data_IF_367516741631
#
_entry.id   IF_367516741631
#
_cell.length_a   1.000
_cell.length_b   1.000
_cell.length_c   1.000
_cell.angle_alpha   90.00
_cell.angle_beta   90.00
_cell.angle_gamma   90.00
#
_symmetry.space_group_name_H-M   'P 1'
#
loop_
_entity.id
_entity.type
_entity.pdbx_description
1 polymer ?
#
# COMPACT_ATOMS: atom_id res chain seq x y z
N UNK A 1 -19.83 6.57 3.11
CA UNK A 1 -19.12 7.28 2.19
C UNK A 1 -18.32 6.06 1.51
N UNK A 2 -17.59 5.45 2.02
CA UNK A 2 -16.72 4.46 0.99
C UNK A 2 -17.65 3.58 0.83
N UNK A 3 -18.50 2.86 1.21
CA UNK A 3 -19.43 1.96 0.43
C UNK A 3 -20.47 2.38 -1.16
N UNK A 4 -20.49 4.24 -0.44
CA UNK A 4 -21.34 4.46 -1.63
C UNK A 4 -20.10 4.90 -2.73
N UNK A 5 -18.74 5.08 -2.52
CA UNK A 5 -17.76 5.37 -3.90
C UNK A 5 -17.96 4.41 -5.29
N UNK A 6 -18.48 5.10 -6.23
CA UNK A 6 -18.48 4.60 -7.73
C UNK A 6 -17.24 4.88 -8.32
N UNK A 7 -16.04 5.04 -7.36
CA UNK A 7 -14.61 4.91 -7.90
C UNK A 7 -14.52 3.20 -9.20
N UNK A 8 -14.55 2.00 -8.86
CA UNK A 8 -14.45 1.06 -9.58
C UNK A 8 -15.43 1.44 -11.13
N UNK A 9 -16.19 1.63 -11.24
CA UNK A 9 -17.37 1.93 -12.22
C UNK A 9 -16.47 3.51 -13.36
N UNK A 10 -16.32 4.18 -12.71
CA UNK A 10 -15.39 5.68 -12.98
C UNK A 10 -13.79 5.05 -13.59
N UNK A 11 -13.23 4.31 -13.02
CA UNK A 11 -11.90 3.95 -13.65
C UNK A 11 -12.11 2.57 -14.78
N UNK A 12 -13.40 1.65 -14.55
CA UNK A 12 -13.56 0.93 -15.58
C UNK A 12 -13.23 -0.71 -14.88
N UNK A 13 -13.02 -0.79 -13.37
CA UNK A 13 -12.20 -1.46 -13.20
C UNK A 13 -13.43 -2.60 -12.51
N UNK A 14 -12.77 -3.97 -12.58
CA UNK A 14 -14.44 -4.84 -11.68
C UNK A 14 -13.26 -5.36 -9.92
N UNK A 15 -13.42 -5.60 -9.26
CA UNK A 15 -13.77 -6.22 -7.80
C UNK A 15 -12.92 -7.61 -7.83
N UNK A 16 -11.19 -6.96 -7.39
CA UNK A 16 -10.59 -8.50 -7.08
C UNK A 16 -10.13 -8.63 -8.45
N UNK A 17 -9.89 -7.75 -9.55
CA UNK A 17 -9.43 -8.02 -10.54
C UNK A 17 -8.62 -7.25 -11.33
N UNK A 18 -7.52 -5.94 -10.37
CA UNK A 18 -6.68 -4.95 -10.53
C UNK A 18 -6.02 -5.14 -9.42
N UNK A 19 -4.37 -4.61 -9.68
CA UNK A 19 -4.14 -4.28 -8.60
C UNK A 19 -3.87 -2.64 -8.03
N UNK A 20 -3.71 -2.73 -6.95
CA UNK A 20 -4.06 -1.02 -7.24
C UNK A 20 -2.25 -0.50 -6.21
N UNK A 21 -1.89 0.66 -6.93
CA UNK A 21 0.01 0.59 -6.28
C UNK A 21 -0.14 2.20 -5.93
N UNK A 22 0.80 2.19 -4.65
CA UNK A 22 1.26 3.84 -4.23
C UNK A 22 2.44 3.77 -3.85
N UNK A 23 3.48 4.77 -4.76
CA UNK A 23 5.08 4.88 -4.69
C UNK A 23 5.11 6.62 -4.34
N UNK A 24 5.31 6.93 -3.22
CA UNK A 24 6.01 8.15 -2.73
C UNK A 24 7.03 8.19 -1.91
N UNK A 25 7.83 7.91 -1.46
CA UNK A 25 9.03 7.65 -0.15
C UNK A 25 10.02 8.20 -1.43
N UNK A 26 10.88 9.04 -0.57
CA UNK A 26 11.88 9.52 -1.31
C UNK A 26 13.20 8.66 -1.55
N UNK A 27 13.21 7.78 -1.01
CA UNK A 27 14.34 6.70 -1.05
C UNK A 27 14.14 5.99 -2.17
N UNK A 28 12.50 5.52 -2.24
CA UNK A 28 12.19 5.07 -3.97
C UNK A 28 11.97 5.84 -5.16
N UNK A 29 11.78 7.28 -4.77
CA UNK A 29 11.33 7.99 -6.02
C UNK A 29 12.70 8.80 -6.71
N UNK A 30 13.05 9.51 -5.20
CA UNK A 30 14.50 9.97 -5.99
C UNK A 30 15.52 9.61 -6.40
N UNK A 31 15.23 8.28 -6.45
CA UNK A 31 16.62 7.29 -6.59
C UNK A 31 16.48 6.94 -8.25
N UNK A 32 16.95 7.06 -9.10
CA UNK A 32 16.99 6.57 -10.54
C UNK A 32 16.57 5.22 -10.69
N UNK A 33 17.68 4.65 -10.40
CA UNK A 33 18.03 3.27 -10.53
C UNK A 33 16.72 2.40 -9.50
N UNK A 34 16.27 2.76 -8.45
CA UNK A 34 15.56 2.61 -7.45
C UNK A 34 13.76 2.36 -8.61
N UNK A 35 13.67 3.63 -8.96
CA UNK A 35 12.32 3.89 -9.67
C UNK A 35 12.12 3.24 -11.17
N UNK A 36 13.48 2.67 -11.80
CA UNK A 36 13.42 1.71 -12.57
C UNK A 36 13.37 0.48 -12.62
N UNK A 37 14.15 0.16 -11.58
CA UNK A 37 13.94 -1.54 -10.88
C UNK A 37 12.55 -1.57 -10.62
N UNK A 38 11.95 -0.50 -10.14
CA UNK A 38 9.97 -0.54 -9.73
C UNK A 38 9.48 -0.72 -11.02
N UNK A 39 9.49 0.02 -11.80
CA UNK A 39 8.93 0.02 -13.29
C UNK A 39 9.26 -1.02 -14.31
N UNK A 40 10.67 -1.72 -13.68
CA UNK A 40 10.07 -3.44 -14.51
C UNK A 40 9.46 -4.25 -13.33
N UNK A 41 9.52 -3.84 -12.41
CA UNK A 41 8.61 -5.04 -11.68
C UNK A 41 6.95 -4.79 -11.71
N UNK A 42 6.38 -3.46 -11.98
CA UNK A 42 5.02 -3.20 -12.36
C UNK A 42 4.78 -4.27 -13.24
N UNK A 43 5.76 -3.95 -14.79
CA UNK A 43 5.60 -4.63 -16.23
C UNK A 43 5.96 -6.07 -16.16
N UNK A 44 6.25 -6.55 -15.06
CA UNK A 44 6.56 -8.09 -14.67
C UNK A 44 4.80 -8.80 -14.11
N UNK A 45 4.46 -7.30 -13.23
CA UNK A 45 3.47 -8.12 -12.60
C UNK A 45 2.60 -7.98 -13.60
N UNK A 46 2.32 -7.08 -14.55
CA UNK A 46 1.30 -7.41 -15.36
C UNK A 46 1.27 -8.46 -16.03
N UNK A 47 2.35 -8.70 -16.88
CA UNK A 47 2.84 -9.80 -17.53
C UNK A 47 2.15 -10.94 -17.40
N UNK A 48 2.90 -11.43 -15.73
CA UNK A 48 2.72 -12.32 -14.37
C UNK A 48 0.73 -12.85 -14.56
N UNK A 49 0.37 -11.72 -14.19
CA UNK A 49 -0.83 -12.32 -14.05
C UNK A 49 -2.38 -11.29 -14.96
N UNK A 50 -2.17 -11.09 -15.73
CA UNK A 50 -2.55 -10.16 -16.85
C UNK A 50 -4.15 -9.09 -16.37
N UNK A 51 -3.76 -8.14 -15.28
CA UNK A 51 -4.69 -7.79 -14.57
C UNK A 51 -3.70 -5.76 -14.49
N UNK A 52 -5.08 -5.27 -14.80
CA UNK A 52 -4.27 -3.92 -14.78
C UNK A 52 -4.17 -3.60 -13.25
N UNK A 53 -3.37 -2.50 -13.54
CA UNK A 53 -2.25 -1.64 -12.38
C UNK A 53 -2.67 -0.44 -12.19
N UNK A 54 -3.71 0.07 -11.51
CA UNK A 54 -3.97 1.54 -10.97
C UNK A 54 -2.62 2.06 -10.35
N UNK A 55 -1.92 2.90 -10.70
CA UNK A 55 -1.03 3.60 -9.77
C UNK A 55 -1.26 4.63 -9.55
N UNK A 56 -1.31 4.93 -8.56
CA UNK A 56 -1.32 6.43 -7.77
C UNK A 56 -0.25 7.23 -7.72
N UNK A 57 -0.32 8.44 -8.24
CA UNK A 57 1.47 8.88 -8.42
C UNK A 57 0.89 10.46 -8.26
N UNK A 58 1.59 10.63 -6.97
CA UNK A 58 1.63 12.09 -6.62
C UNK A 58 2.72 12.93 -7.40
N UNK A 59 2.38 14.45 -7.50
CA UNK A 59 3.07 15.01 -8.46
C UNK A 59 4.75 14.74 -8.02
N UNK A 60 5.40 14.39 -7.24
CA UNK A 60 6.80 14.17 -7.08
C UNK A 60 7.17 12.83 -7.86
N UNK A 61 6.22 12.22 -7.44
CA UNK A 61 6.71 10.45 -8.20
C UNK A 61 5.84 10.67 -9.71
N UNK A 62 5.14 11.40 -10.32
CA UNK A 62 4.97 11.62 -11.92
C UNK A 62 5.99 12.59 -11.77
N UNK A 63 6.54 13.39 -11.63
CA UNK A 63 7.67 14.46 -12.33
C UNK A 63 8.89 13.44 -12.40
N UNK A 64 8.95 12.60 -11.57
CA UNK A 64 10.08 11.43 -11.61
C UNK A 64 10.01 10.19 -12.66
N UNK A 65 8.98 9.72 -12.89
CA UNK A 65 8.91 8.79 -13.95
C UNK A 65 8.79 9.61 -15.15
N UNK A 66 8.00 11.24 -15.41
CA UNK A 66 8.63 11.39 -16.51
C UNK A 66 9.99 11.54 -16.97
N UNK A 67 10.63 11.76 -15.89
CA UNK A 67 12.34 12.26 -16.33
C UNK A 67 12.89 10.77 -16.76
N UNK A 68 12.63 9.59 -15.64
CA UNK A 68 13.23 8.41 -16.10
C UNK A 68 12.52 8.49 -17.59
N UNK A 69 11.67 8.73 -18.40
CA UNK A 69 11.71 8.12 -19.38
C UNK A 69 11.40 6.42 -19.60
N UNK A 70 11.29 5.77 -19.00
CA UNK A 70 10.76 4.29 -18.91
C UNK A 70 9.37 4.45 -19.50
N UNK A 71 8.99 3.05 -20.33
CA UNK A 71 7.76 2.21 -20.83
C UNK A 71 7.44 1.77 -19.98
N UNK A 72 6.17 2.55 -19.28
CA UNK A 72 4.76 1.41 -18.63
C UNK A 72 4.45 0.74 -19.55
N UNK A 73 4.21 -0.60 -19.15
CA UNK A 73 2.85 -1.90 -19.67
C UNK A 73 1.63 -0.77 -19.72
N UNK A 74 0.90 -0.89 -21.24
CA UNK A 74 -0.69 -0.11 -21.21
C UNK A 74 -1.35 -0.72 -20.35
N UNK A 75 -1.45 -1.65 -19.81
CA UNK A 75 -2.67 -1.69 -18.54
C UNK A 75 -2.15 -1.17 -17.45
N UNK A 76 -1.07 -0.45 -17.34
CA UNK A 76 -0.79 0.54 -15.94
C UNK A 76 -1.27 1.54 -16.42
N UNK A 77 -2.37 2.07 -15.52
CA UNK A 77 -2.85 3.57 -15.54
C UNK A 77 -2.64 4.02 -14.08
N UNK A 78 -1.78 5.21 -14.52
CA UNK A 78 -1.19 6.33 -13.90
C UNK A 78 -2.25 7.09 -13.29
N UNK A 79 -2.29 7.19 -12.01
CA UNK A 79 -3.85 8.03 -11.14
C UNK A 79 -3.21 9.45 -10.47
N UNK A 80 -4.06 10.39 -10.47
CA UNK A 80 -3.64 11.66 -9.86
C UNK A 80 -4.22 10.99 -8.42
N UNK A 81 -3.57 11.37 -6.75
CA UNK A 81 -4.12 10.87 -6.02
C UNK A 81 -5.57 11.87 -5.81
N UNK A 82 -6.69 10.23 -5.10
CA UNK A 82 -7.78 10.37 -4.80
C UNK A 82 -8.24 10.93 -3.77
N UNK A 83 -9.71 10.90 -3.44
CA UNK A 83 -10.25 11.60 -2.14
C UNK A 83 -10.06 10.10 -1.19
N UNK A 84 -10.14 10.27 -0.08
CA UNK A 84 -9.74 9.05 0.88
C UNK A 84 -10.95 7.87 0.52
N UNK A 85 -12.24 8.42 0.83
CA UNK A 85 -13.69 7.20 0.25
C UNK A 85 -12.94 5.95 -0.63
N UNK A 86 -12.67 7.32 -1.79
CA UNK A 86 -12.52 6.39 -3.32
C UNK A 86 -10.69 5.36 -3.05
N UNK A 87 -9.93 6.15 -2.24
CA UNK A 87 -8.63 5.35 -2.48
C UNK A 87 -8.83 4.30 -1.54
N UNK A 88 -9.76 4.41 -0.41
CA UNK A 88 -9.82 3.07 0.71
C UNK A 88 -11.44 1.84 -0.11
N UNK A 89 -12.04 2.48 -0.75
CA UNK A 89 -12.56 1.54 -1.35
C UNK A 89 -11.57 0.26 -2.43
N UNK A 90 -10.81 1.35 -3.36
CA UNK A 90 -9.89 0.60 -4.23
C UNK A 90 -8.92 -0.58 -3.75
N UNK A 91 -8.49 0.05 -2.25
CA UNK A 91 -7.64 -0.58 -1.61
C UNK A 91 -8.29 -2.06 -0.97
N UNK A 92 -9.73 -1.86 -0.60
CA UNK A 92 -10.66 -3.37 -0.32
C UNK A 92 -10.98 -4.15 -1.30
N UNK A 93 -10.90 -3.30 -2.48
CA UNK A 93 -11.55 -4.39 -3.81
C UNK A 93 -10.58 -4.45 -4.50
N UNK A 94 -8.95 -4.39 -4.34
CA UNK A 94 -7.97 -4.51 -5.27
C UNK A 94 -7.42 -6.49 -4.89
N UNK A 95 -6.92 -6.81 -5.85
CA UNK A 95 -6.44 -7.87 -5.98
C UNK A 95 -5.57 -8.34 -4.92
N UNK A 96 -4.35 -7.50 -4.94
CA UNK A 96 -3.59 -6.88 -3.94
C UNK A 96 -3.14 -5.81 -4.26
N UNK A 97 -2.82 -4.19 -2.88
CA UNK A 97 -1.94 -3.32 -3.04
C UNK A 97 -0.72 -3.43 -2.70
N UNK A 98 0.14 -2.97 -3.12
CA UNK A 98 1.47 -2.13 -2.95
C UNK A 98 1.68 -1.15 -2.88
N UNK A 99 2.37 -1.11 -1.63
CA UNK A 99 2.47 0.42 -1.13
C UNK A 99 3.72 0.94 -0.43
N UNK A 100 4.37 1.68 -0.61
CA UNK A 100 5.62 2.60 0.41
C UNK A 100 5.07 3.40 1.89
N UNK A 101 3.48 3.00 1.97
CA UNK A 101 2.99 3.82 2.65
C UNK A 101 3.71 3.10 4.52
N UNK A 102 3.60 4.28 5.05
CA UNK A 102 3.70 3.31 7.14
C UNK A 102 2.56 3.00 7.25
N UNK A 103 1.29 3.69 6.86
CA UNK A 103 0.00 3.30 7.13
C UNK A 103 -0.76 1.99 6.66
N UNK A 104 -0.15 1.50 5.42
CA UNK A 104 -0.62 0.25 4.95
C UNK A 104 -0.68 -0.93 6.10
N UNK A 105 0.01 -0.83 6.65
CA UNK A 105 -0.23 -2.27 7.77
C UNK A 105 -1.39 -1.77 8.90
N UNK A 106 -1.58 -1.07 9.10
CA UNK A 106 -3.05 -0.75 9.84
C UNK A 106 -4.07 -1.26 8.93
N UNK A 107 -4.08 -0.09 7.74
CA UNK A 107 -4.97 -0.33 6.76
C UNK A 107 -5.57 -1.70 6.20
N UNK A 108 -4.56 -2.35 5.90
CA UNK A 108 -4.61 -3.98 5.39
C UNK A 108 -5.11 -4.31 6.30
N UNK A 109 -4.43 -4.59 7.64
CA UNK A 109 -5.41 -5.19 8.75
C UNK A 109 -6.60 -4.99 9.10
N UNK A 110 -7.16 -3.59 9.63
CA UNK A 110 -8.03 -3.35 9.95
C UNK A 110 -9.44 -3.15 8.97
N UNK A 111 -8.70 -3.17 7.32
CA UNK A 111 -9.97 -3.61 6.23
C UNK A 111 -9.67 -4.60 5.81
N UNK A 112 -9.07 -6.09 5.97
CA UNK A 112 -8.84 -6.94 5.78
C UNK A 112 -8.80 -7.22 3.92
N UNK A 113 -7.80 -6.69 3.63
CA UNK A 113 -7.38 -6.55 2.05
C UNK A 113 -6.07 -6.86 1.79
N UNK A 114 -5.43 -7.82 1.28
CA UNK A 114 -3.90 -8.10 0.68
C UNK A 114 -3.11 -6.85 0.28
N UNK A 115 -1.73 -6.94 0.96
CA UNK A 115 -0.82 -6.23 0.28
C UNK A 115 0.28 -6.42 0.81
N UNK A 116 1.14 -5.78 -0.18
CA UNK A 116 2.37 -5.67 0.61
C UNK A 116 3.16 -4.09 0.36
N UNK A 117 3.91 -4.70 1.02
CA UNK A 117 5.00 -2.99 1.63
C UNK A 117 6.23 -2.73 0.90
N UNK A 118 6.46 -2.07 0.09
CA UNK A 118 7.31 -1.58 -0.71
C UNK A 118 8.68 -0.90 -0.04
N UNK A 119 8.58 -1.11 1.07
CA UNK A 119 9.82 -0.61 1.55
C UNK A 119 10.57 -1.86 2.42
N UNK A 120 12.24 -1.20 3.06
CA UNK A 120 13.43 -2.05 3.29
C UNK A 120 13.33 -1.87 4.76
N UNK A 121 12.64 -1.26 5.66
CA UNK A 121 12.59 -0.89 7.13
C UNK A 121 11.14 -1.03 7.42
N UNK A 122 10.45 -0.92 8.14
CA UNK A 122 9.43 -0.64 9.22
C UNK A 122 9.59 -0.25 10.04
N UNK A 123 8.15 0.30 10.14
CA UNK A 123 7.77 1.68 12.19
C UNK A 123 6.82 0.60 12.52
N UNK A 124 6.48 -0.56 12.22
CA UNK A 124 5.00 -1.11 12.64
C UNK A 124 5.54 -2.80 12.54
N UNK A 125 6.43 -3.11 13.63
CA UNK A 125 6.50 -4.54 13.32
C UNK A 125 6.04 -5.61 13.96
N UNK A 126 4.85 -5.00 15.10
CA UNK A 126 3.37 -5.88 15.40
C UNK A 126 2.71 -6.30 14.29
N UNK A 127 2.58 -5.49 12.98
CA UNK A 127 1.60 -5.98 11.72
C UNK A 127 2.95 -7.07 11.09
N UNK A 128 3.79 -7.00 10.90
CA UNK A 128 5.04 -8.26 10.54
C UNK A 128 4.66 -9.10 10.68
N UNK A 129 4.90 -9.37 12.48
CA UNK A 129 4.68 -10.40 13.75
C UNK A 129 3.30 -11.04 13.61
N UNK A 130 2.08 -10.41 13.33
CA UNK A 130 0.97 -10.81 12.89
C UNK A 130 0.65 -11.47 11.19
N UNK A 131 1.57 -11.55 10.51
CA UNK A 131 1.64 -11.90 9.15
C UNK A 131 1.11 -10.91 8.21
N UNK A 132 0.71 -9.55 8.75
CA UNK A 132 -0.34 -8.63 8.25
C UNK A 132 -0.08 -8.71 6.28
N UNK A 133 1.25 -8.43 6.07
CA UNK A 133 1.41 -8.49 5.08
C UNK A 133 3.30 -8.59 5.01
N UNK A 134 3.91 -8.63 3.89
CA UNK A 134 5.05 -8.92 3.69
C UNK A 134 5.78 -7.98 3.28
N UNK A 135 7.41 -7.42 3.30
CA UNK A 135 7.55 -6.16 3.22
C UNK A 135 9.24 -6.51 2.49
N UNK A 136 9.02 -6.55 1.02
CA UNK A 136 10.09 -6.27 -0.01
C UNK A 136 10.79 -5.34 -0.60
N UNK A 137 10.82 -4.19 -0.05
CA UNK A 137 11.50 -3.40 -0.79
C UNK A 137 11.29 -3.36 -1.88
N UNK A 138 11.86 -2.74 -3.25
CA UNK A 138 11.19 -2.77 -4.48
C UNK A 138 12.10 -3.90 -5.42
N UNK A 139 12.71 -5.06 -4.88
CA UNK A 139 12.99 -6.17 -5.47
C UNK A 139 11.71 -6.77 -6.56
N UNK A 140 12.10 -6.99 -7.67
CA UNK A 140 11.40 -7.66 -8.28
C UNK A 140 10.50 -9.11 -8.18
N UNK A 141 11.99 -9.62 -7.85
CA UNK A 141 11.50 -11.03 -7.27
C UNK A 141 10.83 -11.64 -5.73
N UNK A 142 10.90 -10.51 -5.01
CA UNK A 142 10.74 -10.51 -3.82
C UNK A 142 8.90 -10.29 -4.10
N UNK A 143 9.07 -9.04 -4.95
CA UNK A 143 7.39 -8.98 -5.07
C UNK A 143 6.73 -9.81 -5.72
N UNK A 144 7.13 -10.54 -6.52
CA UNK A 144 6.26 -11.54 -7.24
C UNK A 144 6.41 -12.59 -6.30
N UNK A 145 7.16 -12.88 -5.31
CA UNK A 145 6.89 -13.98 -4.33
C UNK A 145 5.97 -13.28 -3.53
N UNK A 146 6.25 -12.46 -3.03
CA UNK A 146 5.11 -11.78 -2.14
C UNK A 146 3.84 -11.83 -2.53
N UNK A 147 3.59 -11.38 -3.63
CA UNK A 147 2.27 -11.78 -4.14
C UNK A 147 1.62 -13.01 -4.39
N UNK A 148 2.61 -14.00 -4.60
CA UNK A 148 1.95 -15.31 -5.15
C UNK A 148 1.38 -15.65 -3.45
N UNK A 149 2.57 -15.45 -2.27
CA UNK A 149 2.36 -15.85 -1.16
C UNK A 149 1.03 -15.48 -0.59
N UNK A 150 0.69 -14.09 -1.13
CA UNK A 150 -0.50 -13.36 -0.58
C UNK A 150 -1.18 -14.57 -0.74
N UNK A 151 -1.38 -14.06 -2.34
CA UNK A 151 -2.71 -14.56 -2.99
C UNK A 151 -3.27 -16.22 -2.79
N UNK A 152 -1.93 -16.67 -2.21
CA UNK A 152 -1.97 -17.98 -1.47
C UNK A 152 -3.16 -18.22 -0.57
N UNK A 153 -2.49 -17.49 0.72
CA UNK A 153 -3.25 -17.01 1.99
C UNK A 153 -4.57 -16.62 2.02
N UNK A 154 -4.62 -15.91 0.60
CA UNK A 154 -6.13 -15.68 0.60
C UNK A 154 -7.36 -16.67 -0.16
N UNK A 155 -6.70 -17.20 -1.01
CA UNK A 155 -7.40 -18.82 -1.51
C UNK A 155 -7.39 -19.88 -0.29
N UNK A 156 -6.87 -19.79 0.69
CA UNK A 156 -7.00 -20.94 1.91
C UNK A 156 -7.55 -20.30 2.97
N UNK A 157 -8.67 -19.26 2.89
CA UNK A 157 -9.02 -18.56 3.61
C UNK A 157 -8.55 -17.52 4.84
N UNK A 158 -7.16 -17.64 4.60
CA UNK A 158 -6.19 -17.65 5.97
C UNK A 158 -6.36 -15.71 6.07
N UNK A 159 -6.71 -15.45 7.36
CA UNK A 159 -6.80 -14.27 8.01
C UNK A 159 -5.97 -14.02 8.73
N UNK A 160 -4.43 -12.81 8.44
CA UNK A 160 -4.18 -12.35 9.79
C UNK A 160 -4.66 -11.95 11.17
N UNK A 161 -4.23 -12.03 12.29
CA UNK A 161 -5.32 -11.52 13.11
C UNK A 161 -4.65 -9.89 13.16
N UNK A 162 -5.62 -9.04 13.67
CA UNK A 162 -5.08 -7.60 13.73
C UNK A 162 -4.69 -7.41 15.25
N UNK A 163 -3.30 -6.33 15.08
CA UNK A 163 -2.96 -6.37 16.18
C UNK A 163 -3.49 -5.91 17.13
N UNK A 164 -3.14 -6.14 18.82
CA UNK A 164 -4.54 -5.30 19.82
C UNK A 164 -4.13 -3.80 19.95
N UNK A 165 -3.40 -3.22 19.83
CA UNK A 165 -3.21 -1.74 19.57
C UNK A 165 -3.47 -1.17 18.33
N UNK A 166 -4.05 -1.86 17.23
CA UNK A 166 -4.51 -1.30 16.20
C UNK A 166 -6.37 -1.18 16.45
N UNK A 167 -6.95 -1.75 17.26
CA UNK A 167 -8.10 -2.04 17.91
C UNK A 167 -9.14 -1.11 18.87
N UNK A 168 -7.57 -0.22 19.42
CA UNK A 168 -7.64 0.49 20.65
C UNK A 168 -8.41 1.90 20.03
N UNK A 169 -9.92 1.92 20.77
CA UNK A 169 -10.72 3.11 21.01
C UNK A 169 -10.16 4.28 22.05
N UNK A 170 -10.66 5.30 21.65
CA UNK A 170 -10.41 6.43 22.44
C UNK A 170 -8.97 6.75 22.87
N UNK A 171 -8.02 6.96 21.60
CA UNK A 171 -6.65 7.23 21.67
C UNK A 171 -6.82 8.70 21.81
N UNK A 172 -7.78 9.68 21.27
CA UNK A 172 -7.57 11.12 22.11
C UNK A 172 -7.75 11.39 23.37
N UNK A 173 -7.98 10.34 24.02
CA UNK A 173 -8.30 10.65 25.66
C UNK A 173 -7.14 10.06 26.23
N UNK A 174 -6.05 9.17 25.38
CA UNK A 174 -5.05 8.47 26.16
C UNK A 174 -4.13 9.40 25.71
N UNK A 175 -4.21 10.30 24.72
CA UNK A 175 -2.97 11.39 23.74
C UNK A 175 -3.12 12.55 25.36
N UNK A 176 -4.52 12.68 25.59
CA UNK A 176 -4.80 14.29 26.50
C UNK A 176 -4.18 14.21 27.94
N UNK A 177 -4.46 12.93 28.44
CA UNK A 177 -4.15 12.30 29.67
C UNK A 177 -2.46 12.15 29.49
N UNK A 178 -1.94 11.42 28.43
CA UNK A 178 -0.29 11.40 28.65
C UNK A 178 0.63 12.92 28.68
N UNK A 179 -0.43 13.79 27.62
CA UNK A 179 -0.19 15.57 28.12
C UNK A 179 0.19 16.18 29.11
N UNK A 180 -1.01 15.58 29.62
CA UNK A 180 -1.52 16.78 31.08
C UNK A 180 -0.79 15.83 32.07
N UNK A 181 -0.41 14.47 31.78
CA UNK A 181 0.56 13.91 33.28
C UNK A 181 2.39 14.43 33.39
N UNK A 182 2.03 14.65 31.48
CA UNK A 182 4.12 15.14 31.53
C UNK A 182 4.41 16.72 31.12
N UNK A 183 3.38 17.08 31.44
CA UNK A 183 3.87 18.55 30.69
C UNK A 183 4.56 19.49 31.42
N UNK A 184 4.58 19.19 33.07
CA UNK A 184 5.14 19.71 34.21
C UNK A 184 6.59 19.16 34.57
N UNK A 185 6.59 17.92 33.79
CA UNK A 185 7.76 16.79 34.25
C UNK A 185 9.04 17.09 33.28
N UNK A 186 9.07 17.57 31.65
CA UNK A 186 9.46 17.12 30.91
C UNK A 186 11.02 18.16 30.93
N UNK A 187 10.18 19.57 31.65
CA UNK A 187 11.20 20.76 31.66
C UNK A 187 12.05 20.85 33.41
N UNK A 188 12.30 20.06 33.79
CA UNK A 188 13.07 19.99 35.00
C UNK A 188 14.26 19.12 35.18
#
# INVERSE_FOLDING_TARGET
QIAASSVLSRLGVTARKYFLVSLHREENVDQPENLRVFVGALNQVVKEYGLPVLFSVPPRTKLRLDALGEKLDPQITTLKPLGFPDYVKLQREAFCVLSDSGTITEEASLLGFPAINLREAHERPEGVDEGVLVMTGIDQTRILEAISLTRHQVSENWTPSTPPDYLVENTSWKVTKAILSYTDFINR
#
